data_IF_409495030529
#
_entry.id   IF_409495030529
#
_cell.length_a   1.000
_cell.length_b   1.000
_cell.length_c   1.000
_cell.angle_alpha   90.00
_cell.angle_beta   90.00
_cell.angle_gamma   90.00
#
_symmetry.space_group_name_H-M   'P 1'
#
loop_
_entity.id
_entity.type
_entity.pdbx_description
1 polymer ?
#
# COMPACT_ATOMS: atom_id res chain seq x y z
N UNK A 1 50.22 -32.44 -13.04
CA UNK A 1 49.73 -33.57 -13.55
C UNK A 1 47.63 -33.49 -12.79
N UNK A 2 47.19 -33.57 -14.29
CA UNK A 2 45.42 -33.92 -14.34
C UNK A 2 45.07 -34.78 -12.84
N UNK A 3 44.25 -34.67 -12.36
CA UNK A 3 43.62 -35.43 -11.88
C UNK A 3 43.28 -36.89 -12.17
N UNK A 4 43.41 -37.79 -11.42
CA UNK A 4 42.93 -39.22 -12.01
C UNK A 4 41.31 -39.05 -12.66
N UNK A 5 41.46 -39.87 -13.66
CA UNK A 5 39.87 -39.89 -14.30
C UNK A 5 38.83 -40.78 -13.57
N UNK A 6 39.41 -41.73 -12.40
CA UNK A 6 38.76 -42.39 -11.26
C UNK A 6 38.26 -42.02 -9.97
N UNK A 7 38.79 -40.47 -9.80
CA UNK A 7 38.71 -40.13 -8.45
C UNK A 7 37.04 -39.52 -8.83
N UNK A 8 36.36 -40.44 -8.36
CA UNK A 8 35.16 -39.87 -7.84
C UNK A 8 34.80 -39.41 -6.78
N UNK A 9 34.69 -37.82 -7.26
CA UNK A 9 34.61 -37.29 -5.94
C UNK A 9 32.94 -37.31 -5.62
N UNK A 10 33.31 -38.11 -4.07
CA UNK A 10 31.72 -38.25 -3.46
C UNK A 10 30.87 -37.12 -3.34
N UNK A 11 29.35 -37.28 -3.72
CA UNK A 11 28.51 -36.09 -3.30
C UNK A 11 29.25 -35.47 -2.08
N UNK A 12 29.36 -34.10 -2.70
CA UNK A 12 29.87 -32.80 -1.90
C UNK A 12 28.89 -32.77 -0.89
N UNK A 13 28.34 -33.09 0.22
CA UNK A 13 27.68 -32.84 1.43
C UNK A 13 27.99 -31.24 1.88
N UNK A 14 26.56 -30.71 2.11
CA UNK A 14 26.44 -28.96 2.63
C UNK A 14 27.26 -29.24 3.73
N UNK A 15 27.34 -30.21 4.64
CA UNK A 15 27.77 -29.96 5.87
C UNK A 15 29.80 -30.57 5.86
N UNK A 16 30.06 -30.29 4.68
CA UNK A 16 31.62 -30.68 4.58
C UNK A 16 32.41 -29.30 4.26
N UNK A 17 31.23 -28.33 4.22
CA UNK A 17 32.03 -27.29 3.57
C UNK A 17 32.24 -25.93 4.89
N UNK A 18 33.22 -25.31 4.96
CA UNK A 18 33.32 -24.22 5.97
C UNK A 18 31.87 -23.07 5.92
N UNK A 19 30.76 -23.19 6.89
CA UNK A 19 29.73 -22.36 6.88
C UNK A 19 30.45 -20.70 6.06
N UNK A 20 31.82 -20.55 6.15
CA UNK A 20 32.15 -19.02 6.14
C UNK A 20 32.64 -18.88 4.43
N UNK A 21 32.78 -20.01 3.76
CA UNK A 21 32.87 -20.14 2.50
C UNK A 21 31.85 -19.80 1.33
N UNK A 22 31.20 -18.60 1.51
CA UNK A 22 30.12 -18.78 1.06
C UNK A 22 30.07 -18.76 -1.15
N UNK A 23 30.83 -18.32 -1.35
CA UNK A 23 31.51 -18.73 -3.09
C UNK A 23 30.92 -20.55 -3.18
N UNK A 24 31.70 -20.86 -2.21
CA UNK A 24 31.63 -22.85 -2.11
C UNK A 24 30.40 -23.24 -2.10
N UNK A 25 29.73 -22.58 -0.93
CA UNK A 25 28.42 -22.86 -0.77
C UNK A 25 26.98 -22.40 -1.87
N UNK A 26 27.45 -21.08 -2.24
CA UNK A 26 26.79 -20.94 -3.37
C UNK A 26 26.90 -22.02 -4.98
N UNK A 27 28.08 -22.09 -4.97
CA UNK A 27 27.79 -22.90 -6.38
C UNK A 27 27.55 -24.20 -5.79
N UNK A 28 27.82 -25.40 -4.67
CA UNK A 28 26.92 -26.45 -4.18
C UNK A 28 25.28 -25.88 -4.39
N UNK A 29 25.26 -25.10 -3.63
CA UNK A 29 23.74 -24.85 -3.90
C UNK A 29 22.95 -24.91 -5.15
N UNK A 30 23.78 -23.86 -6.32
CA UNK A 30 23.10 -24.10 -7.09
C UNK A 30 22.74 -25.32 -7.85
N UNK A 31 24.06 -26.47 -7.69
CA UNK A 31 23.62 -27.60 -8.42
C UNK A 31 23.49 -28.79 -7.95
N UNK A 32 23.58 -28.90 -6.45
CA UNK A 32 23.48 -29.88 -5.61
C UNK A 32 21.96 -29.85 -4.49
N UNK A 33 21.05 -29.20 -4.26
CA UNK A 33 20.57 -29.25 -3.50
C UNK A 33 18.98 -29.79 -4.33
N UNK A 34 18.26 -30.78 -3.38
CA UNK A 34 16.72 -31.01 -3.65
C UNK A 34 16.34 -29.55 -3.17
N UNK A 35 15.06 -29.67 -4.36
CA UNK A 35 14.17 -28.36 -3.89
C UNK A 35 13.20 -28.61 -2.73
N UNK A 36 12.66 -27.93 -2.12
CA UNK A 36 11.56 -28.34 -1.33
C UNK A 36 10.15 -27.32 -1.95
N UNK A 37 9.32 -27.17 -1.95
CA UNK A 37 8.00 -26.78 -2.24
C UNK A 37 8.28 -25.67 -0.94
N UNK A 38 8.10 -25.95 0.46
CA UNK A 38 8.06 -25.45 1.68
C UNK A 38 8.89 -25.76 2.66
N UNK A 39 9.12 -25.25 3.47
CA UNK A 39 9.75 -24.68 4.72
C UNK A 39 8.77 -24.79 6.35
N UNK A 40 9.12 -25.10 6.97
CA UNK A 40 8.17 -25.17 8.38
C UNK A 40 9.25 -24.83 9.52
N UNK A 41 9.16 -23.44 9.94
CA UNK A 41 9.76 -23.28 11.30
C UNK A 41 9.82 -23.67 12.30
N UNK A 42 10.44 -23.97 13.73
CA UNK A 42 10.20 -24.44 15.04
C UNK A 42 8.88 -23.69 15.65
N UNK A 43 8.49 -22.97 15.41
CA UNK A 43 7.38 -22.30 15.56
C UNK A 43 5.40 -22.93 14.75
N UNK A 44 6.24 -23.81 13.98
CA UNK A 44 5.14 -24.67 12.77
C UNK A 44 4.38 -23.43 11.60
N UNK A 45 4.93 -22.59 11.57
CA UNK A 45 4.84 -21.20 10.00
C UNK A 45 5.53 -22.04 9.54
N UNK A 46 4.66 -22.20 8.53
CA UNK A 46 5.10 -22.50 6.85
C UNK A 46 5.79 -21.27 6.29
N UNK A 47 6.68 -21.21 5.28
CA UNK A 47 7.44 -20.43 4.43
C UNK A 47 7.32 -21.44 3.23
N UNK A 48 7.12 -20.47 2.26
CA UNK A 48 7.01 -20.65 1.06
C UNK A 48 7.79 -19.76 -0.09
N UNK A 49 8.51 -20.59 -1.19
CA UNK A 49 9.21 -19.34 -2.43
C UNK A 49 8.13 -17.92 -2.14
N UNK A 50 8.57 -16.72 -2.79
CA UNK A 50 8.45 -15.52 -2.98
C UNK A 50 7.44 -15.01 -1.62
N UNK A 51 7.91 -15.41 -0.66
CA UNK A 51 7.51 -15.22 1.04
C UNK A 51 8.78 -14.34 1.42
N UNK A 52 8.46 -13.17 2.22
CA UNK A 52 9.31 -12.59 3.01
C UNK A 52 9.87 -12.66 4.09
N UNK A 53 10.72 -12.95 4.70
CA UNK A 53 11.03 -13.47 6.07
C UNK A 53 12.24 -12.33 7.09
N UNK A 54 11.85 -12.46 8.38
CA UNK A 54 12.87 -11.66 9.43
C UNK A 54 14.25 -12.92 9.33
N UNK A 55 15.36 -12.41 8.95
CA UNK A 55 16.51 -13.01 9.34
C UNK A 55 17.22 -12.30 10.69
N UNK A 56 17.50 -13.05 12.01
CA UNK A 56 18.65 -12.85 12.81
C UNK A 56 19.65 -12.34 12.40
N UNK A 57 20.04 -11.00 12.74
CA UNK A 57 21.58 -11.16 13.02
C UNK A 57 22.57 -11.53 13.27
N UNK A 58 22.88 -12.47 12.87
CA UNK A 58 24.18 -13.73 12.95
C UNK A 58 25.16 -13.05 13.56
N UNK A 59 26.21 -13.67 13.99
CA UNK A 59 27.38 -13.67 13.98
C UNK A 59 27.80 -12.85 12.63
N UNK A 60 27.32 -11.51 12.30
CA UNK A 60 28.11 -11.53 11.02
C UNK A 60 28.99 -11.56 10.28
N UNK A 61 29.31 -12.91 9.92
CA UNK A 61 31.09 -12.76 9.34
C UNK A 61 31.37 -11.91 7.73
N UNK A 62 30.30 -11.27 7.44
CA UNK A 62 31.25 -10.17 6.47
C UNK A 62 31.67 -8.80 7.46
N UNK A 63 31.46 -8.66 8.65
CA UNK A 63 31.57 -7.58 10.02
C UNK A 63 30.95 -6.51 9.14
N UNK A 64 30.10 -6.77 8.61
CA UNK A 64 29.47 -5.36 8.16
C UNK A 64 28.02 -4.87 8.98
N UNK A 65 27.75 -5.73 9.52
CA UNK A 65 26.66 -4.99 10.48
C UNK A 65 26.68 -5.19 11.61
N UNK A 66 25.83 -4.10 12.24
CA UNK A 66 26.22 -3.28 13.82
C UNK A 66 25.36 -4.41 14.53
N UNK A 67 25.42 -3.86 15.46
CA UNK A 67 24.84 -4.48 16.77
C UNK A 67 23.41 -4.45 16.70
N UNK A 68 22.48 -5.17 16.85
CA UNK A 68 20.49 -5.12 16.53
C UNK A 68 20.55 -4.71 15.36
N UNK A 69 20.99 -4.91 14.05
CA UNK A 69 20.38 -4.86 12.73
C UNK A 69 19.75 -6.01 12.36
N UNK A 70 18.32 -5.37 11.69
CA UNK A 70 17.51 -6.11 11.39
C UNK A 70 17.78 -6.80 10.19
N UNK A 71 17.66 -7.69 9.61
CA UNK A 71 17.69 -8.32 8.24
C UNK A 71 16.09 -9.11 7.75
N UNK A 72 15.85 -8.23 6.59
CA UNK A 72 15.03 -8.86 6.23
C UNK A 72 14.89 -9.25 4.43
N UNK A 73 14.34 -9.85 3.86
CA UNK A 73 14.91 -10.78 2.88
C UNK A 73 13.09 -11.85 2.20
N UNK A 74 13.45 -11.72 0.39
CA UNK A 74 12.40 -13.01 -0.18
C UNK A 74 12.77 -13.86 -0.08
N UNK A 75 12.13 -14.94 0.03
CA UNK A 75 12.79 -16.33 -0.37
C UNK A 75 12.44 -16.75 -1.71
N UNK A 76 13.66 -17.09 -2.25
CA UNK A 76 13.52 -17.18 -3.80
C UNK A 76 13.87 -18.95 -4.36
N UNK A 77 14.48 -19.40 -3.16
CA UNK A 77 14.60 -21.14 -3.57
C UNK A 77 14.68 -21.52 -2.57
N UNK A 78 14.50 -22.46 -2.16
CA UNK A 78 14.53 -23.27 -1.07
C UNK A 78 15.09 -24.77 -1.26
N UNK A 79 15.98 -24.94 -0.58
CA UNK A 79 16.73 -26.53 -1.20
C UNK A 79 17.50 -27.31 0.53
N UNK A 80 17.44 -28.46 0.69
CA UNK A 80 18.34 -29.21 1.19
C UNK A 80 18.90 -30.26 1.31
N UNK A 81 19.66 -30.64 1.82
CA UNK A 81 21.04 -31.48 1.21
C UNK A 81 20.27 -32.75 0.97
N UNK A 82 20.40 -33.40 -0.11
CA UNK A 82 20.04 -34.89 -0.84
C UNK A 82 20.09 -35.77 0.17
N UNK A 83 21.52 -35.84 1.07
CA UNK A 83 21.97 -37.06 2.00
C UNK A 83 20.82 -37.20 3.01
N UNK A 84 20.45 -36.33 3.77
CA UNK A 84 19.56 -36.56 4.63
C UNK A 84 17.69 -36.92 4.23
N UNK A 85 17.43 -36.61 2.85
CA UNK A 85 15.98 -36.66 3.04
C UNK A 85 15.44 -38.21 3.23
N UNK A 86 16.47 -38.99 3.37
CA UNK A 86 15.93 -40.53 3.45
C UNK A 86 15.27 -40.67 4.76
N UNK A 87 16.37 -39.99 5.90
CA UNK A 87 15.36 -40.61 7.51
C UNK A 87 14.81 -39.40 7.86
N UNK A 88 13.14 -39.13 7.34
CA UNK A 88 12.56 -38.34 7.94
C UNK A 88 11.95 -37.60 9.18
N UNK A 89 12.85 -37.68 9.96
CA UNK A 89 12.54 -36.90 11.07
C UNK A 89 13.82 -35.90 11.84
N UNK A 90 14.56 -35.93 10.92
CA UNK A 90 15.47 -34.88 11.49
C UNK A 90 15.95 -33.26 10.52
N UNK A 91 14.86 -32.72 10.24
CA UNK A 91 14.85 -31.52 9.08
C UNK A 91 15.11 -30.44 9.86
N UNK A 92 16.15 -30.47 11.15
CA UNK A 92 16.27 -29.42 11.73
C UNK A 92 17.17 -28.86 11.41
N UNK A 93 18.11 -29.33 10.66
CA UNK A 93 19.46 -28.88 10.29
C UNK A 93 20.32 -28.90 9.40
N UNK A 94 19.62 -28.30 8.18
CA UNK A 94 20.17 -29.05 6.24
C UNK A 94 19.04 -27.93 6.06
N UNK A 95 18.79 -26.55 5.53
CA UNK A 95 18.27 -26.06 4.53
C UNK A 95 19.44 -24.77 4.56
N UNK A 96 19.58 -24.50 2.67
CA UNK A 96 20.24 -23.45 2.25
C UNK A 96 19.12 -22.38 1.79
N UNK A 97 18.94 -21.21 1.38
CA UNK A 97 18.15 -20.50 1.13
C UNK A 97 18.89 -19.63 -0.10
N UNK A 98 18.81 -18.65 -0.97
CA UNK A 98 18.84 -17.62 -1.51
C UNK A 98 18.05 -16.67 -0.78
N UNK A 99 18.62 -15.74 0.16
CA UNK A 99 17.62 -14.79 0.89
C UNK A 99 18.60 -13.89 0.56
N UNK A 100 17.78 -12.61 0.26
CA UNK A 100 18.14 -11.64 0.08
C UNK A 100 18.49 -10.39 1.16
N UNK A 101 19.45 -10.71 1.99
CA UNK A 101 19.58 -10.03 3.48
C UNK A 101 19.92 -8.31 3.10
N UNK A 102 19.32 -7.59 4.32
CA UNK A 102 19.09 -6.47 4.16
C UNK A 102 19.21 -5.36 5.84
N UNK A 103 20.29 -4.37 5.48
CA UNK A 103 20.70 -3.54 6.55
C UNK A 103 19.84 -2.51 7.41
N UNK A 104 19.01 -2.39 8.64
CA UNK A 104 18.51 -1.61 9.64
C UNK A 104 19.71 -0.92 10.17
N UNK A 105 19.74 0.53 9.66
CA UNK A 105 21.34 1.52 10.45
C UNK A 105 20.28 2.19 11.75
N UNK A 106 20.32 1.99 12.93
CA UNK A 106 19.74 2.96 14.14
C UNK A 106 20.95 4.16 13.85
N UNK A 107 20.18 5.63 13.46
CA UNK A 107 20.47 7.09 13.61
C UNK A 107 21.00 7.06 11.86
N UNK A 108 20.69 7.54 11.20
CA UNK A 108 20.90 7.54 9.70
C UNK A 108 20.32 6.27 9.10
N UNK A 109 19.24 6.10 9.02
CA UNK A 109 18.31 5.02 8.86
C UNK A 109 18.23 4.50 6.82
N UNK A 110 19.03 3.55 6.97
CA UNK A 110 18.45 3.04 5.49
C UNK A 110 17.94 1.34 5.89
N UNK A 111 17.05 0.71 5.00
CA UNK A 111 16.60 -0.89 4.97
C UNK A 111 16.92 -1.27 3.71
N UNK A 112 17.43 -2.44 3.43
CA UNK A 112 17.38 -2.98 1.74
C UNK A 112 16.05 -3.85 2.02
N UNK A 113 15.35 -4.14 0.90
CA UNK A 113 15.02 -6.49 1.02
C UNK A 113 15.32 -6.62 -0.52
N UNK A 114 15.18 -7.63 -1.01
CA UNK A 114 15.01 -8.28 -2.31
C UNK A 114 14.52 -9.42 -2.39
N UNK A 115 13.85 -9.69 -3.78
CA UNK A 115 13.22 -9.66 -5.14
C UNK A 115 12.15 -10.26 -5.11
N UNK A 116 10.83 -9.49 -5.89
CA UNK A 116 10.19 -10.57 -6.70
C UNK A 116 10.41 -11.24 -7.69
N UNK A 117 9.71 -12.77 -8.35
CA UNK A 117 10.16 -13.14 -9.40
C UNK A 117 10.34 -12.37 -11.06
N UNK A 118 10.31 -10.80 -10.99
CA UNK A 118 10.50 -10.55 -12.25
C UNK A 118 11.69 -9.68 -12.75
N UNK A 119 12.82 -10.94 -12.55
CA UNK A 119 14.40 -10.50 -12.46
C UNK A 119 14.90 -9.72 -14.21
N UNK A 120 13.68 -9.71 -15.06
CA UNK A 120 13.48 -9.11 -16.11
C UNK A 120 14.12 -7.58 -16.29
N UNK A 121 13.48 -7.08 -15.40
CA UNK A 121 12.71 -5.52 -14.87
C UNK A 121 14.02 -4.63 -14.97
N UNK A 122 14.85 -4.65 -13.80
CA UNK A 122 16.25 -4.05 -13.10
C UNK A 122 17.23 -3.96 -13.61
N UNK A 123 17.25 -4.58 -14.97
CA UNK A 123 17.74 -4.25 -16.07
C UNK A 123 17.50 -3.36 -16.89
N UNK A 124 15.75 -3.17 -16.54
CA UNK A 124 15.23 -1.99 -17.60
C UNK A 124 15.01 -0.84 -17.26
N UNK A 125 15.08 -0.72 -15.68
CA UNK A 125 15.08 0.42 -14.96
C UNK A 125 16.57 1.64 -15.35
N UNK A 126 16.10 2.39 -16.67
CA UNK A 126 17.13 3.18 -16.85
C UNK A 126 16.66 4.48 -15.63
N UNK A 127 16.25 5.11 -15.26
CA UNK A 127 16.30 6.44 -14.44
C UNK A 127 17.28 6.26 -12.58
N UNK A 128 18.03 6.67 -12.54
CA UNK A 128 18.33 7.32 -11.48
C UNK A 128 17.74 7.74 -10.54
N UNK A 129 17.64 7.16 -9.42
CA UNK A 129 16.08 8.86 -8.39
C UNK A 129 17.82 9.28 -7.57
N UNK A 130 18.53 8.98 -7.52
CA UNK A 130 19.91 9.79 -6.41
C UNK A 130 20.31 8.80 -5.97
N UNK A 131 21.12 9.50 -4.97
CA UNK A 131 22.63 8.70 -3.95
C UNK A 131 21.10 8.34 -2.78
N UNK A 132 21.24 7.57 -2.39
CA UNK A 132 20.85 6.76 -1.21
C UNK A 132 21.01 7.77 0.02
N UNK A 133 21.66 8.57 -0.21
CA UNK A 133 22.20 10.04 0.96
C UNK A 133 20.70 10.72 0.90
N UNK A 134 20.63 11.00 0.18
CA UNK A 134 18.99 12.47 -0.71
C UNK A 134 17.77 11.27 -0.68
N UNK A 135 17.11 10.31 -0.34
CA UNK A 135 16.56 9.97 0.12
C UNK A 135 16.02 10.02 1.36
N UNK A 136 14.97 10.49 1.54
CA UNK A 136 14.33 9.97 2.77
C UNK A 136 13.07 8.71 2.91
N UNK A 137 13.71 7.95 4.28
CA UNK A 137 13.23 6.37 3.89
C UNK A 137 11.89 6.52 5.25
N UNK A 138 10.78 6.10 5.30
CA UNK A 138 10.24 6.22 6.29
C UNK A 138 10.93 4.75 7.66
N UNK A 139 10.44 4.96 8.81
CA UNK A 139 10.57 4.42 9.88
C UNK A 139 10.40 2.63 9.38
N UNK A 140 9.57 1.99 8.82
CA UNK A 140 9.19 0.85 8.29
C UNK A 140 9.76 0.95 6.62
N UNK A 141 9.94 1.87 5.90
CA UNK A 141 10.73 1.42 4.39
C UNK A 141 11.87 0.48 4.16
N UNK A 142 11.84 -0.26 3.25
CA UNK A 142 12.61 -0.42 3.19
C UNK A 142 13.40 -0.90 1.57
N UNK A 143 14.38 -0.90 1.23
CA UNK A 143 14.89 -1.03 -0.08
C UNK A 143 15.13 -1.77 -0.75
N UNK A 144 14.43 -1.83 -2.27
CA UNK A 144 14.22 -3.31 -2.60
C UNK A 144 15.88 -3.61 -3.56
N UNK A 145 16.86 -3.98 -3.07
CA UNK A 145 18.03 -4.10 -3.46
C UNK A 145 18.80 -5.41 -5.04
N UNK A 146 19.70 -5.86 -5.29
CA UNK A 146 19.80 -6.87 -6.34
C UNK A 146 20.98 -7.66 -5.57
N UNK A 147 21.38 -7.61 -4.62
CA UNK A 147 22.87 -8.38 -3.91
C UNK A 147 21.11 -9.74 -3.38
N UNK A 148 22.29 -11.23 -3.65
CA UNK A 148 21.74 -12.26 -3.32
C UNK A 148 22.87 -12.80 -2.21
N UNK A 149 22.36 -13.83 -1.30
CA UNK A 149 23.43 -14.63 -0.26
C UNK A 149 22.31 -15.63 0.20
N UNK A 150 23.64 -16.87 0.09
CA UNK A 150 22.75 -18.32 0.80
C UNK A 150 23.20 -18.21 2.25
N UNK A 151 21.67 -18.29 3.04
CA UNK A 151 21.72 -18.43 4.37
C UNK A 151 20.73 -19.72 5.06
N UNK A 152 21.54 -20.04 5.75
CA UNK A 152 21.00 -20.95 6.71
C UNK A 152 19.29 -21.03 7.17
N UNK A 153 18.20 -21.99 7.19
CA UNK A 153 17.37 -21.91 7.63
C UNK A 153 16.83 -21.38 9.00
N UNK A 154 17.81 -21.61 10.10
CA UNK A 154 17.95 -21.42 11.53
C UNK A 154 17.80 -19.66 11.80
N UNK A 155 18.79 -19.69 10.89
CA UNK A 155 19.38 -17.79 10.58
C UNK A 155 17.16 -16.81 10.42
N UNK A 156 16.20 -17.98 9.87
CA UNK A 156 15.12 -17.26 10.01
C UNK A 156 14.51 -17.30 11.19
N UNK A 157 13.69 -15.64 11.74
CA UNK A 157 13.55 -14.93 12.94
C UNK A 157 11.64 -16.12 13.10
N UNK A 158 11.21 -14.87 11.55
CA UNK A 158 9.72 -15.21 11.16
C UNK A 158 9.70 -14.92 9.90
N UNK A 159 8.46 -15.69 9.45
CA UNK A 159 7.65 -14.75 8.22
C UNK A 159 7.62 -13.19 8.76
N UNK A 160 7.46 -12.56 7.52
CA UNK A 160 7.36 -11.01 7.61
C UNK A 160 6.57 -10.69 5.97
N UNK A 161 5.35 -9.68 6.70
CA UNK A 161 4.77 -9.00 5.00
C UNK A 161 5.21 -7.21 4.79
N UNK A 162 6.10 -7.96 3.64
CA UNK A 162 6.58 -6.39 2.77
C UNK A 162 5.91 -6.19 1.96
N UNK A 163 5.21 -4.86 1.26
CA UNK A 163 4.34 -4.15 0.73
C UNK A 163 4.59 -3.34 0.06
N UNK A 164 4.71 -3.76 -1.61
CA UNK A 164 5.41 -2.43 -2.72
C UNK A 164 4.60 -1.06 -2.30
N UNK A 165 4.61 0.09 -2.47
CA UNK A 165 4.18 1.09 -2.47
C UNK A 165 4.39 1.80 -3.66
N UNK A 166 3.86 2.24 -4.32
CA UNK A 166 2.98 3.07 -5.53
C UNK A 166 3.04 4.57 -5.64
N UNK A 167 4.18 5.18 -5.29
CA UNK A 167 3.53 6.67 -4.84
C UNK A 167 3.07 7.30 -6.41
N UNK A 168 2.58 6.76 -7.33
CA UNK A 168 1.81 7.21 -8.43
C UNK A 168 0.12 6.37 -8.21
N UNK A 169 -0.29 5.47 -7.74
CA UNK A 169 -1.25 4.74 -7.31
C UNK A 169 -1.93 5.33 -6.35
N UNK A 170 -3.34 6.04 -6.35
CA UNK A 170 -3.69 6.44 -5.32
C UNK A 170 -4.30 5.71 -4.09
N UNK A 171 -4.51 4.30 -4.68
CA UNK A 171 -4.67 2.80 -3.63
C UNK A 171 -4.12 1.95 -3.76
N UNK A 172 -2.97 2.17 -4.34
CA UNK A 172 -1.76 0.98 -4.20
C UNK A 172 -2.36 -0.39 -4.46
N UNK A 173 -3.48 -0.44 -5.62
CA UNK A 173 -4.55 -1.74 -6.05
C UNK A 173 -4.69 -2.37 -4.31
N UNK A 174 -5.16 -1.67 -3.78
CA UNK A 174 -6.00 -1.56 -2.31
C UNK A 174 -5.32 -2.35 -1.30
N UNK A 175 -3.90 -3.04 -1.63
CA UNK A 175 -2.97 -3.21 -0.63
C UNK A 175 -2.88 -2.18 0.67
N UNK A 176 -3.84 -1.77 1.56
CA UNK A 176 -3.60 -1.39 2.75
C UNK A 176 -2.30 -1.95 3.64
N UNK A 177 -1.47 -0.80 3.94
CA UNK A 177 -0.01 -0.55 4.24
C UNK A 177 -0.51 0.08 5.68
N UNK A 178 -0.21 -0.74 6.49
CA UNK A 178 -0.77 -0.03 7.90
C UNK A 178 0.71 0.42 8.68
N UNK A 179 0.06 1.60 9.55
CA UNK A 179 1.84 2.04 10.20
C UNK A 179 2.52 0.94 10.34
N UNK A 180 2.50 -0.25 10.83
CA UNK A 180 3.35 -1.94 11.16
C UNK A 180 3.84 -2.48 10.38
N UNK A 181 3.37 -2.54 8.81
CA UNK A 181 3.71 -3.24 8.07
C UNK A 181 5.09 -2.47 6.87
N UNK A 182 5.67 -3.62 6.84
CA UNK A 182 7.00 -2.83 5.88
C UNK A 182 6.44 -2.91 4.43
N UNK A 183 7.12 -1.80 4.28
CA UNK A 183 6.79 -1.50 2.59
C UNK A 183 8.34 -1.16 2.13
N UNK A 184 8.19 -0.91 0.28
CA UNK A 184 9.24 -0.37 -0.43
C UNK A 184 9.23 0.13 -1.40
N UNK A 185 9.30 1.31 -2.21
CA UNK A 185 8.92 1.95 -3.07
C UNK A 185 10.21 2.02 -4.33
N UNK A 186 12.02 2.07 -3.14
CA UNK A 186 12.68 2.20 -4.27
C UNK A 186 13.50 0.43 -4.41
N UNK A 187 14.38 0.93 -5.51
CA UNK A 187 15.18 -0.35 -5.69
C UNK A 187 16.68 0.13 -5.15
N UNK A 188 17.67 -0.90 -5.06
CA UNK A 188 19.10 -0.54 -4.91
C UNK A 188 19.65 -1.52 -5.43
N UNK A 189 20.74 -0.99 -6.70
CA UNK A 189 21.98 -1.17 -7.55
C UNK A 189 22.61 -1.08 -6.98
N UNK A 190 23.19 -2.77 -6.09
CA UNK A 190 24.65 -3.06 -5.84
C UNK A 190 25.91 -2.63 -7.11
N UNK A 191 26.69 -2.16 -6.40
CA UNK A 191 27.79 -1.99 -7.61
C UNK A 191 27.81 -0.76 -8.42
N UNK A 192 26.55 -0.46 -8.60
CA UNK A 192 25.99 1.35 -9.35
C UNK A 192 26.61 2.41 -7.81
N UNK A 193 26.10 1.67 -6.48
CA UNK A 193 25.55 2.51 -5.54
C UNK A 193 24.52 3.64 -5.60
N UNK A 194 23.17 3.36 -6.37
CA UNK A 194 22.46 4.20 -7.35
C UNK A 194 20.84 3.30 -6.36
N UNK A 195 19.89 4.23 -6.11
CA UNK A 195 18.42 4.03 -6.05
C UNK A 195 17.90 4.26 -7.46
N UNK A 196 16.97 3.18 -7.49
CA UNK A 196 16.30 3.60 -8.77
C UNK A 196 14.41 3.15 -8.49
N UNK A 197 13.30 3.18 -9.02
CA UNK A 197 11.91 3.12 -9.17
C UNK A 197 12.18 1.90 -10.26
N UNK A 198 10.71 1.54 -9.79
CA UNK A 198 9.84 0.25 -10.50
C UNK A 198 9.71 1.15 -11.93
N UNK A 199 9.56 1.91 -12.00
CA UNK A 199 9.16 2.26 -13.52
C UNK A 199 10.26 3.46 -14.14
N UNK A 200 10.53 3.15 -15.81
CA UNK A 200 11.16 4.07 -16.56
C UNK A 200 11.27 5.38 -16.33
N UNK A 201 10.03 5.94 -15.86
CA UNK A 201 9.28 7.11 -15.61
C UNK A 201 10.06 8.14 -14.64
N UNK A 202 10.90 9.21 -14.36
CA UNK A 202 11.31 10.07 -13.27
C UNK A 202 10.71 9.50 -12.32
N UNK A 203 10.97 9.70 -10.79
CA UNK A 203 10.28 9.69 -9.37
C UNK A 203 8.92 11.06 -10.36
N UNK A 204 7.57 10.85 -9.92
CA UNK A 204 6.82 11.68 -9.93
C UNK A 204 7.50 12.63 -8.77
N UNK A 205 7.82 13.84 -9.89
CA UNK A 205 7.84 15.35 -8.77
C UNK A 205 7.47 15.18 -7.40
N UNK A 206 8.34 15.36 -6.58
CA UNK A 206 7.50 16.05 -5.18
C UNK A 206 6.29 17.10 -5.70
N UNK A 207 4.98 16.22 -5.56
CA UNK A 207 3.93 16.76 -6.13
C UNK A 207 3.17 18.27 -5.46
N UNK A 208 3.84 18.67 -4.55
CA UNK A 208 2.95 19.86 -3.78
C UNK A 208 3.64 21.09 -4.11
N UNK A 209 3.55 22.01 -3.36
CA UNK A 209 4.13 23.51 -4.31
C UNK A 209 5.57 23.54 -4.70
N UNK A 210 5.13 24.65 -5.53
CA UNK A 210 6.90 25.41 -6.17
C UNK A 210 7.49 25.61 -4.99
N UNK A 211 8.81 25.18 -4.91
CA UNK A 211 9.82 25.65 -3.96
C UNK A 211 9.93 23.75 -2.67
N UNK A 212 8.59 23.63 -2.29
CA UNK A 212 8.69 22.91 -1.40
C UNK A 212 9.88 21.43 -2.08
N UNK A 213 9.47 20.78 -2.67
CA UNK A 213 10.48 20.01 -3.05
C UNK A 213 10.74 18.60 -2.41
N UNK A 214 9.95 18.30 -0.83
CA UNK A 214 10.38 17.35 -0.50
C UNK A 214 9.55 16.14 -0.97
N UNK A 215 9.93 14.97 -1.03
CA UNK A 215 8.96 13.78 -1.22
C UNK A 215 8.41 13.11 0.28
N UNK A 216 7.30 12.52 -0.37
CA UNK A 216 6.78 11.68 0.67
C UNK A 216 7.18 11.35 1.84
N UNK A 217 6.92 11.64 3.33
CA UNK A 217 7.70 11.05 4.38
C UNK A 217 6.53 10.29 5.15
N UNK A 218 6.01 9.16 5.29
CA UNK A 218 4.79 8.93 5.92
C UNK A 218 4.43 8.55 7.16
N UNK A 219 5.86 8.52 7.93
CA UNK A 219 5.98 9.02 9.35
C UNK A 219 5.93 10.54 9.77
N UNK A 220 6.51 11.11 9.10
CA UNK A 220 6.62 12.02 9.37
C UNK A 220 5.75 13.90 8.72
N UNK A 221 5.02 13.23 8.19
CA UNK A 221 4.12 14.07 7.20
C UNK A 221 2.80 13.26 6.79
N UNK A 222 1.63 14.47 7.04
CA UNK A 222 0.21 14.35 6.16
C UNK A 222 0.25 14.72 5.11
N UNK A 223 -0.29 13.98 3.84
CA UNK A 223 -0.47 14.55 2.37
C UNK A 223 -2.51 14.57 1.99
N UNK A 224 -2.26 15.72 1.46
CA UNK A 224 -4.01 16.10 0.92
C UNK A 224 -4.15 15.53 -0.43
N UNK A 225 -5.12 14.25 -1.17
CA UNK A 225 -4.87 14.48 -2.51
C UNK A 225 -6.21 15.34 -2.56
N UNK A 226 -5.65 15.95 -4.07
CA UNK A 226 -6.65 16.61 -4.64
C UNK A 226 -7.51 15.38 -5.94
N UNK A 227 -8.95 14.94 -5.34
CA UNK A 227 -9.43 14.06 -6.48
C UNK A 227 -9.68 14.62 -7.78
N UNK A 228 -10.07 15.75 -7.96
CA UNK A 228 -10.22 16.15 -9.37
C UNK A 228 -9.25 15.60 -10.38
N UNK A 229 -9.98 15.14 -11.36
CA UNK A 229 -9.42 14.81 -12.61
C UNK A 229 -7.96 15.51 -13.23
N UNK A 230 -8.14 17.11 -13.35
CA UNK A 230 -7.29 17.74 -14.22
C UNK A 230 -6.45 17.67 -13.05
N UNK A 231 -6.19 17.19 -11.67
CA UNK A 231 -5.01 17.73 -10.59
C UNK A 231 -4.53 16.63 -10.23
N UNK A 232 -5.66 15.43 -9.73
CA UNK A 232 -5.32 14.37 -9.34
C UNK A 232 -3.57 14.27 -8.63
N UNK A 233 -3.09 15.24 -7.92
CA UNK A 233 -1.69 15.56 -7.05
C UNK A 233 -2.18 15.70 -4.98
N UNK A 234 -0.68 15.06 -4.83
CA UNK A 234 -1.08 14.63 -3.30
C UNK A 234 0.15 16.24 -2.74
N UNK A 235 -0.69 16.79 -1.96
CA UNK A 235 0.15 18.12 -1.22
C UNK A 235 0.14 17.64 0.19
N UNK A 236 1.29 18.90 0.33
CA UNK A 236 1.96 18.42 2.21
C UNK A 236 0.99 19.49 3.07
N UNK A 237 0.37 18.59 4.15
CA UNK A 237 -1.14 19.59 4.87
C UNK A 237 -0.26 21.08 5.28
N UNK A 238 1.23 20.88 5.59
CA UNK A 238 2.06 22.25 5.96
C UNK A 238 2.01 23.08 4.91
N UNK A 239 2.39 22.98 3.42
CA UNK A 239 2.18 23.55 3.00
C UNK A 239 0.91 24.53 2.24
N UNK A 240 -0.05 23.48 2.60
CA UNK A 240 -1.22 23.84 2.40
C UNK A 240 -1.70 25.06 3.81
N UNK A 241 -1.67 24.93 4.77
CA UNK A 241 -1.82 25.90 5.92
C UNK A 241 -1.16 26.87 5.86
N UNK A 242 0.07 26.85 5.02
CA UNK A 242 0.90 27.91 4.52
C UNK A 242 0.41 29.52 3.60
N UNK A 243 -0.79 28.89 2.80
CA UNK A 243 -1.38 29.60 1.94
C UNK A 243 -2.55 29.79 2.32
N UNK A 244 -2.80 29.83 3.78
CA UNK A 244 -4.21 30.50 4.17
C UNK A 244 -5.73 30.58 4.05
N UNK A 245 -5.43 29.14 2.77
CA UNK A 245 -6.45 28.91 1.98
C UNK A 245 -7.41 27.60 3.19
N UNK A 246 -7.81 27.95 3.86
CA UNK A 246 -8.70 27.07 5.07
C UNK A 246 -10.12 27.27 4.84
N UNK A 247 -10.55 26.11 3.89
CA UNK A 247 -12.15 26.11 3.56
C UNK A 247 -12.70 26.09 5.17
N UNK A 248 -13.89 26.34 5.92
CA UNK A 248 -14.29 26.45 6.93
C UNK A 248 -15.87 25.07 6.25
N UNK A 249 -15.52 24.13 7.03
CA UNK A 249 -16.20 22.83 6.90
C UNK A 249 -17.53 23.69 7.22
N UNK A 250 -18.00 23.21 5.91
CA UNK A 250 -19.85 23.25 5.74
C UNK A 250 -20.73 21.60 5.86
N UNK A 251 -21.52 21.43 5.79
CA UNK A 251 -22.39 20.46 5.61
C UNK A 251 -22.80 19.76 4.32
N UNK A 252 -22.77 21.03 3.64
CA UNK A 252 -22.78 21.75 2.52
C UNK A 252 -21.43 21.04 1.33
N UNK A 253 -20.43 20.60 2.07
CA UNK A 253 -18.94 20.50 1.51
C UNK A 253 -18.84 19.19 0.82
N UNK A 254 -19.85 18.36 0.90
CA UNK A 254 -19.71 17.11 0.34
C UNK A 254 -19.88 16.97 -1.45
N UNK A 255 -20.60 18.08 -1.76
CA UNK A 255 -20.81 18.22 -3.28
C UNK A 255 -19.46 19.01 -4.13
N UNK A 256 -19.05 19.69 -3.43
CA UNK A 256 -17.27 20.07 -4.12
C UNK A 256 -16.23 18.80 -3.97
N UNK A 257 -16.42 18.27 -3.07
CA UNK A 257 -16.14 17.02 -3.10
C UNK A 257 -15.75 16.11 -3.82
N UNK A 258 -17.18 15.61 -4.00
CA UNK A 258 -17.72 14.90 -5.01
C UNK A 258 -17.62 15.32 -6.51
N UNK A 259 -17.39 16.15 -6.57
CA UNK A 259 -17.15 16.78 -7.99
C UNK A 259 -15.80 16.40 -8.12
N UNK A 260 -15.59 15.62 -9.33
CA UNK A 260 -14.58 15.13 -9.67
C UNK A 260 -13.52 14.44 -9.40
N UNK A 261 -14.06 13.89 -8.27
CA UNK A 261 -13.57 11.88 -8.03
C UNK A 261 -13.43 11.61 -9.47
N UNK A 262 -12.73 10.48 -9.85
CA UNK A 262 -12.90 9.66 -11.40
C UNK A 262 -14.30 9.14 -10.96
N UNK A 263 -14.86 8.78 -11.87
CA UNK A 263 -16.07 8.51 -12.27
C UNK A 263 -17.04 9.02 -11.55
N UNK A 264 -17.15 10.60 -11.57
CA UNK A 264 -18.27 11.66 -10.97
C UNK A 264 -18.84 12.90 -12.09
N UNK A 265 -17.95 12.45 -13.32
CA UNK A 265 -18.92 13.91 -14.64
C UNK A 265 -19.42 12.86 -15.80
N UNK A 266 -20.00 13.77 -16.30
CA UNK A 266 -20.84 13.49 -17.44
C UNK A 266 -19.94 13.17 -18.82
N UNK A 267 -21.35 13.41 -19.87
CA UNK A 267 -20.89 12.61 -21.32
C UNK A 267 -19.79 12.95 -21.51
N UNK A 268 -18.64 14.08 -20.89
CA UNK A 268 -17.64 14.50 -21.84
C UNK A 268 -16.39 13.43 -21.56
N UNK A 269 -16.96 12.79 -20.14
CA UNK A 269 -15.82 11.18 -20.29
C UNK A 269 -15.22 10.46 -20.99
N UNK A 270 -16.63 10.63 -22.66
CA UNK A 270 -16.22 9.69 -23.59
C UNK A 270 -15.17 9.91 -24.92
N UNK A 271 -14.46 11.50 -24.61
CA UNK A 271 -13.87 11.78 -25.55
C UNK A 271 -12.17 11.42 -25.07
N UNK A 272 -12.31 10.24 -24.09
CA UNK A 272 -10.46 9.80 -24.22
C UNK A 272 -9.90 9.38 -25.37
N UNK A 273 -10.22 9.75 -26.41
CA UNK A 273 -8.95 9.84 -27.72
C UNK A 273 -8.72 10.68 -28.29
N UNK A 274 -7.84 11.51 -28.08
CA UNK A 274 -6.90 12.77 -28.74
C UNK A 274 -7.48 14.27 -29.11
N UNK A 275 -8.14 14.66 -27.99
CA UNK A 275 -8.52 16.27 -28.32
C UNK A 275 -7.57 17.13 -26.76
N UNK A 276 -7.33 18.04 -27.82
CA UNK A 276 -6.26 18.90 -27.14
C UNK A 276 -7.20 19.66 -26.49
N UNK A 277 -6.92 19.70 -24.83
CA UNK A 277 -8.12 20.29 -23.83
C UNK A 277 -8.00 21.51 -23.62
N UNK A 278 -9.07 22.32 -24.12
CA UNK A 278 -8.86 23.85 -24.05
C UNK A 278 -9.23 24.58 -22.66
N UNK A 279 -7.56 24.68 -22.06
CA UNK A 279 -7.90 25.48 -21.04
C UNK A 279 -7.98 27.22 -20.39
N UNK A 280 -8.62 27.69 -21.35
CA UNK A 280 -9.32 28.81 -21.96
C UNK A 280 -11.22 28.79 -21.31
N UNK A 281 -11.65 27.27 -21.27
CA UNK A 281 -13.18 27.33 -20.58
C UNK A 281 -13.00 27.38 -18.98
N UNK A 282 -13.21 28.82 -18.47
CA UNK A 282 -13.75 28.50 -17.18
C UNK A 282 -14.73 27.76 -17.39
N UNK A 283 -14.61 26.44 -16.11
CA UNK A 283 -15.41 25.91 -15.44
C UNK A 283 -16.49 26.23 -14.98
N UNK A 284 -17.78 26.92 -16.16
CA UNK A 284 -19.08 26.46 -15.41
C UNK A 284 -19.58 24.55 -14.85
N UNK A 285 -19.50 24.97 -13.92
CA UNK A 285 -19.76 24.27 -12.77
C UNK A 285 -21.35 23.82 -13.20
N UNK A 286 -22.00 22.57 -13.34
CA UNK A 286 -23.13 22.56 -14.33
C UNK A 286 -24.22 22.54 -12.83
N UNK A 287 -24.62 24.18 -12.89
CA UNK A 287 -25.16 24.21 -11.63
C UNK A 287 -26.84 23.45 -11.57
N UNK A 288 -27.04 23.31 -12.42
CA UNK A 288 -28.28 22.11 -13.01
C UNK A 288 -28.02 20.81 -12.27
N UNK A 289 -27.15 19.86 -12.46
CA UNK A 289 -26.72 18.85 -11.88
C UNK A 289 -26.39 18.85 -10.39
N UNK A 290 -25.87 20.25 -10.19
CA UNK A 290 -25.13 20.13 -8.68
C UNK A 290 -26.80 20.51 -7.99
N UNK A 291 -28.02 21.11 -8.38
CA UNK A 291 -29.09 21.37 -7.73
C UNK A 291 -30.37 19.60 -7.84
N UNK A 292 -30.05 19.01 -9.11
CA UNK A 292 -30.43 17.47 -9.03
C UNK A 292 -30.08 16.59 -7.43
N UNK A 293 -28.40 16.60 -7.54
CA UNK A 293 -27.56 15.74 -6.36
C UNK A 293 -28.17 16.43 -5.30
N UNK A 294 -28.64 17.76 -5.02
CA UNK A 294 -28.44 18.12 -3.49
C UNK A 294 -29.73 17.78 -3.47
N UNK A 295 -30.96 17.65 -4.13
CA UNK A 295 -32.65 17.72 -4.11
C UNK A 295 -32.59 16.41 -3.51
N UNK A 296 -31.84 14.87 -4.76
CA UNK A 296 -32.20 13.69 -4.17
C UNK A 296 -31.47 12.98 -3.29
N UNK A 297 -30.45 14.12 -3.40
CA UNK A 297 -29.18 13.22 -1.66
C UNK A 297 -30.48 13.84 -0.71
N UNK A 298 -30.53 14.55 -0.28
CA UNK A 298 -31.24 15.31 0.61
C UNK A 298 -32.46 14.75 0.74
N UNK A 299 -33.54 14.68 0.06
CA UNK A 299 -34.48 14.11 -0.23
C UNK A 299 -34.65 12.61 0.28
N UNK A 300 -34.17 11.80 -0.20
CA UNK A 300 -34.03 10.46 0.30
C UNK A 300 -33.26 9.80 1.39
N UNK A 301 -32.00 11.06 1.99
CA UNK A 301 -31.68 10.69 3.01
C UNK A 301 -32.54 11.73 4.19
N UNK A 302 -33.21 12.44 3.61
CA UNK A 302 -34.17 12.98 5.09
C UNK A 302 -35.46 12.10 5.04
N UNK A 303 -35.75 11.01 3.96
CA UNK A 303 -36.47 10.06 4.41
C UNK A 303 -35.87 8.95 5.20
N UNK A 304 -34.70 8.59 5.14
CA UNK A 304 -34.21 7.64 5.66
C UNK A 304 -34.50 7.93 7.19
N UNK A 305 -33.65 8.96 7.53
CA UNK A 305 -33.57 9.79 8.51
C UNK A 305 -34.68 9.69 9.45
N UNK A 306 -35.82 10.14 8.95
CA UNK A 306 -37.38 10.12 9.21
C UNK A 306 -37.85 8.93 10.01
N UNK A 307 -37.77 8.08 9.30
CA UNK A 307 -37.69 6.37 9.87
C UNK A 307 -37.05 6.11 10.62
N UNK A 308 -35.03 6.87 11.12
CA UNK A 308 -34.27 6.33 12.06
C UNK A 308 -35.19 7.56 13.48
N UNK A 309 -35.40 7.92 13.19
CA UNK A 309 -36.29 9.03 14.01
C UNK A 309 -37.25 8.51 14.60
N UNK A 310 -38.83 7.42 13.94
CA UNK A 310 -39.31 6.51 14.37
C UNK A 310 -39.02 5.58 14.70
N UNK A 311 -38.06 4.91 14.67
CA UNK A 311 -37.64 3.83 15.72
C UNK A 311 -37.36 3.91 16.87
N UNK A 312 -36.52 4.95 17.31
CA UNK A 312 -36.03 5.67 18.62
C UNK A 312 -37.61 5.74 18.98
N UNK A 313 -38.51 6.84 18.49
CA UNK A 313 -39.22 7.04 19.98
C UNK A 313 -40.34 5.97 19.90
N UNK A 314 -40.47 5.08 18.84
CA UNK A 314 -40.90 3.84 19.42
C UNK A 314 -40.60 2.77 20.15
N UNK A 315 -39.10 2.46 20.34
CA UNK A 315 -38.35 1.84 21.03
C UNK A 315 -38.48 2.95 22.54
N UNK A 316 -38.78 4.05 22.68
CA UNK A 316 -39.19 4.57 24.20
C UNK A 316 -40.31 4.35 24.72
N UNK A 317 -41.27 3.75 23.56
CA UNK A 317 -42.52 3.47 24.02
C UNK A 317 -42.70 2.34 23.94
N UNK A 318 -42.44 1.36 23.84
CA UNK A 318 -42.18 0.07 24.06
C UNK A 318 -42.80 -0.33 23.19
N UNK A 319 -43.31 -0.05 21.76
CA UNK A 319 -44.33 -0.39 20.75
C UNK A 319 -43.37 -1.49 19.93
N UNK A 320 -43.85 -2.76 19.17
CA UNK A 320 -43.41 -3.53 18.17
C UNK A 320 -43.56 -2.41 16.74
N UNK A 321 -41.96 -2.20 15.97
CA UNK A 321 -41.83 -1.88 15.08
C UNK A 321 -42.15 -3.14 13.80
N UNK A 322 -43.03 -2.78 12.91
CA UNK A 322 -42.56 -3.52 11.36
C UNK A 322 -41.18 -3.80 11.09
N UNK A 323 -41.50 -4.61 10.61
CA UNK A 323 -39.59 -4.79 10.10
C UNK A 323 -39.27 -4.28 8.93
N UNK A 324 -40.20 -4.10 7.98
CA UNK A 324 -39.88 -2.92 6.89
C UNK A 324 -38.96 -1.63 7.97
N UNK A 325 -39.41 -1.11 9.11
CA UNK A 325 -38.98 0.32 9.48
C UNK A 325 -37.35 0.08 10.32
N UNK A 326 -36.93 -1.33 10.76
CA UNK A 326 -36.02 -2.07 11.00
C UNK A 326 -35.31 -2.37 10.04
N UNK A 327 -35.40 -2.76 8.52
CA UNK A 327 -34.50 -2.91 7.70
C UNK A 327 -34.05 -1.59 7.19
N UNK A 328 -34.69 -0.31 7.37
CA UNK A 328 -34.36 0.92 7.46
C UNK A 328 -33.19 1.33 7.68
N UNK A 329 -33.51 1.48 9.22
CA UNK A 329 -32.91 1.89 10.45
C UNK A 329 -31.14 1.24 10.09
N UNK A 330 -31.08 -0.39 10.09
CA UNK A 330 -29.95 -0.48 9.66
C UNK A 330 -29.11 -0.16 8.49
N UNK A 331 -29.92 0.31 7.63
CA UNK A 331 -29.88 0.69 5.92
C UNK A 331 -28.72 1.79 6.08
N UNK A 332 -29.94 2.97 7.01
CA UNK A 332 -29.55 4.39 7.37
C UNK A 332 -28.31 4.71 7.82
N UNK A 333 -28.31 3.95 9.29
CA UNK A 333 -26.81 3.55 10.00
C UNK A 333 -25.88 3.80 9.01
N UNK A 334 -25.98 2.10 8.36
CA UNK A 334 -24.65 2.06 7.02
C UNK A 334 -24.65 3.28 6.34
N UNK A 335 -25.88 3.72 5.82
CA UNK A 335 -25.31 4.73 4.71
C UNK A 335 -24.87 5.83 5.38
N UNK A 336 -25.25 6.44 6.68
CA UNK A 336 -24.74 7.32 7.49
C UNK A 336 -22.93 7.34 7.21
N UNK A 337 -22.60 5.88 7.69
CA UNK A 337 -21.09 5.84 7.80
C UNK A 337 -20.58 6.02 6.39
N UNK A 338 -21.17 5.71 4.99
CA UNK A 338 -20.95 5.86 3.85
C UNK A 338 -20.97 7.55 3.29
N UNK A 339 -22.08 7.99 3.96
CA UNK A 339 -21.84 9.64 3.98
C UNK A 339 -21.00 10.18 4.61
N UNK A 340 -20.46 9.93 6.08
CA UNK A 340 -19.14 10.35 6.75
C UNK A 340 -17.86 10.28 5.83
N UNK A 341 -18.25 9.09 5.39
CA UNK A 341 -16.51 8.46 4.87
C UNK A 341 -16.24 9.26 3.66
N UNK A 342 -17.50 9.50 2.66
CA UNK A 342 -17.28 10.06 1.55
C UNK A 342 -17.05 11.81 1.42
N UNK A 343 -18.34 12.44 2.39
CA UNK A 343 -17.28 13.84 2.96
C UNK A 343 -15.81 13.96 3.67
N UNK A 344 -15.26 12.79 3.94
CA UNK A 344 -13.81 12.87 4.24
C UNK A 344 -12.91 13.45 3.38
N UNK A 345 -11.92 14.00 3.62
CA UNK A 345 -11.11 14.33 2.70
C UNK A 345 -9.72 13.11 2.48
N UNK A 346 -9.57 12.93 1.49
CA UNK A 346 -8.23 11.89 1.25
C UNK A 346 -6.94 12.36 1.70
N UNK A 347 -6.40 11.69 2.80
CA UNK A 347 -5.49 12.12 3.59
C UNK A 347 -4.39 10.62 3.56
N UNK A 348 -3.21 10.75 3.63
CA UNK A 348 -2.23 9.77 3.85
C UNK A 348 -1.19 10.43 4.59
N UNK A 349 -0.42 9.43 5.38
CA UNK A 349 1.04 9.49 6.50
C UNK A 349 0.37 9.63 8.14
N UNK A 350 1.10 9.92 8.72
CA UNK A 350 0.77 9.74 10.08
C UNK A 350 0.13 8.45 10.71
N UNK A 351 -0.87 8.63 11.58
CA UNK A 351 -1.76 7.89 11.73
C UNK A 351 -2.89 7.20 10.97
N UNK A 352 -2.72 8.00 9.42
CA UNK A 352 -3.45 7.52 8.40
C UNK A 352 -2.77 5.99 7.57
N UNK A 353 -1.38 5.81 7.70
CA UNK A 353 -0.89 4.75 7.20
C UNK A 353 -0.08 5.34 6.20
N UNK A 354 0.49 4.50 5.11
CA UNK A 354 1.13 4.67 3.85
C UNK A 354 0.15 4.82 3.06
N UNK A 355 -0.44 4.10 2.40
CA UNK A 355 -1.32 5.07 1.66
C UNK A 355 -2.71 5.52 2.04
N UNK A 356 -3.34 5.24 2.81
CA UNK A 356 -4.11 6.61 4.00
C UNK A 356 -5.81 5.86 3.52
N UNK A 357 -6.31 7.17 2.64
CA UNK A 357 -7.87 6.82 3.24
C UNK A 357 -8.70 7.18 1.70
N UNK A 358 -7.63 6.90 0.66
CA UNK A 358 -8.16 7.23 -0.53
C UNK A 358 -9.00 6.04 -1.18
N UNK A 359 -8.68 4.90 -1.13
CA UNK A 359 -9.29 3.59 -1.45
C UNK A 359 -10.87 3.84 -1.15
N UNK A 360 -11.10 3.66 0.24
CA UNK A 360 -11.79 3.95 1.17
C UNK A 360 -12.97 4.86 1.09
N UNK A 361 -12.52 6.14 0.70
CA UNK A 361 -13.26 7.51 0.46
C UNK A 361 -13.92 7.42 -0.99
N UNK A 362 -13.11 6.89 -1.83
CA UNK A 362 -13.39 6.89 -3.28
C UNK A 362 -14.23 5.85 -3.52
N UNK A 363 -14.48 4.36 -2.13
CA UNK A 363 -15.36 3.60 -2.56
C UNK A 363 -16.91 4.23 -1.75
N UNK A 364 -16.80 4.94 -0.83
CA UNK A 364 -17.77 5.72 -0.17
C UNK A 364 -18.50 6.53 -1.46
N UNK A 365 -17.54 6.74 -2.21
CA UNK A 365 -18.09 8.48 -3.07
C UNK A 365 -18.94 7.42 -4.32
N UNK A 366 -18.48 5.91 -4.66
CA UNK A 366 -18.67 5.50 -5.70
C UNK A 366 -20.12 4.97 -5.16
N UNK A 367 -20.49 4.66 -3.62
CA UNK A 367 -21.76 3.65 -3.58
C UNK A 367 -22.97 4.76 -3.60
N UNK A 368 -22.07 6.18 -2.52
CA UNK A 368 -23.10 7.50 -3.40
C UNK A 368 -23.57 8.00 -4.57
N UNK A 369 -22.51 7.68 -5.45
CA UNK A 369 -23.00 8.08 -6.89
C UNK A 369 -24.18 6.59 -7.32
N UNK A 370 -23.78 5.64 -6.87
CA UNK A 370 -24.94 4.76 -7.47
C UNK A 370 -26.19 4.77 -7.14
N UNK A 371 -26.10 5.24 -5.63
CA UNK A 371 -27.01 5.57 -5.10
C UNK A 371 -27.94 6.81 -6.29
N UNK A 372 -27.40 7.85 -6.32
CA UNK A 372 -28.14 8.68 -7.15
C UNK A 372 -28.23 8.34 -8.41
N UNK A 373 -27.63 7.54 -9.00
CA UNK A 373 -27.89 6.64 -10.29
C UNK A 373 -29.14 6.47 -10.30
N UNK A 374 -30.04 5.68 -9.14
CA UNK A 374 -30.52 5.20 -9.05
C UNK A 374 -32.40 5.32 -8.62
N UNK A 375 -31.89 6.77 -7.73
CA UNK A 375 -32.58 7.62 -7.14
C UNK A 375 -34.05 7.43 -7.89
N UNK A 376 -34.12 7.63 -9.30
CA UNK A 376 -35.49 7.75 -10.13
C UNK A 376 -35.96 6.37 -10.15
N UNK A 377 -35.53 5.76 -9.30
CA UNK A 377 -36.19 4.65 -8.86
C UNK A 377 -36.76 4.60 -7.52
N UNK A 378 -37.82 4.83 -6.72
CA UNK A 378 -37.85 5.05 -5.20
C UNK A 378 -36.97 3.74 -4.18
N UNK A 379 -36.19 3.17 -4.91
CA UNK A 379 -35.48 2.40 -3.73
C UNK A 379 -33.97 2.37 -3.64
N UNK A 380 -33.27 2.68 -2.55
CA UNK A 380 -31.87 3.12 -3.07
C UNK A 380 -31.29 1.22 -2.97
N UNK A 381 -30.08 1.85 -3.97
CA UNK A 381 -29.07 0.19 -3.85
C UNK A 381 -29.01 -0.40 -2.91
N UNK A 382 -29.45 -1.92 -3.46
CA UNK A 382 -29.20 -2.98 -2.64
C UNK A 382 -27.98 -3.27 -2.39
N UNK A 383 -26.81 -2.04 -1.72
CA UNK A 383 -25.30 -2.81 -1.05
C UNK A 383 -25.57 -3.47 0.26
N UNK A 384 -25.03 -4.95 -0.24
CA UNK A 384 -24.89 -5.74 0.71
C UNK A 384 -24.15 -5.49 2.20
N UNK A 385 -24.84 -5.39 3.23
CA UNK A 385 -24.13 -5.60 4.82
C UNK A 385 -22.73 -5.31 4.97
N UNK A 386 -22.32 -6.44 4.20
CA UNK A 386 -20.69 -6.43 4.09
C UNK A 386 -19.99 -5.23 3.88
N UNK A 387 -20.25 -4.77 2.30
CA UNK A 387 -19.70 -3.52 1.93
C UNK A 387 -20.37 -2.37 2.56
N UNK A 388 -21.24 -2.38 3.24
CA UNK A 388 -21.38 -1.05 4.32
C UNK A 388 -20.31 -0.91 5.71
N UNK A 389 -20.49 -2.34 6.75
CA UNK A 389 -19.69 -2.72 7.60
C UNK A 389 -18.68 -1.85 7.86
N UNK A 390 -17.96 -2.03 6.56
CA UNK A 390 -16.16 -1.50 6.51
C UNK A 390 -16.48 0.31 6.72
N UNK A 391 -17.59 0.43 6.46
CA UNK A 391 -17.54 2.40 7.10
C UNK A 391 -17.81 2.52 8.40
N UNK A 392 -19.09 1.69 9.16
CA UNK A 392 -19.42 1.26 9.99
C UNK A 392 -18.69 2.25 11.38
N UNK A 393 -17.60 1.47 11.65
CA UNK A 393 -16.27 2.09 12.15
C UNK A 393 -15.63 3.28 12.32
N UNK A 394 -16.15 4.18 10.54
CA UNK A 394 -15.02 4.81 10.05
C UNK A 394 -15.55 6.35 10.89
N UNK A 395 -14.72 6.90 11.67
CA UNK A 395 -14.68 8.23 12.47
C UNK A 395 -13.73 9.23 12.46
N UNK A 396 -13.02 9.38 10.83
CA UNK A 396 -11.88 10.23 10.76
C UNK A 396 -11.89 11.67 11.44
N UNK A 397 -11.05 12.18 12.83
CA UNK A 397 -11.42 13.34 12.74
C UNK A 397 -11.70 14.85 11.90
N UNK A 398 -12.54 15.32 12.33
CA UNK A 398 -13.03 16.45 11.48
C UNK A 398 -11.77 17.25 11.40
N UNK A 399 -11.05 16.58 10.47
CA UNK A 399 -9.84 17.62 9.65
C UNK A 399 -10.14 18.97 8.86
N UNK A 400 -9.37 19.74 9.06
CA UNK A 400 -9.34 20.88 8.03
C UNK A 400 -9.81 20.66 6.88
N UNK A 401 -10.27 21.21 5.99
CA UNK A 401 -10.11 21.26 4.65
C UNK A 401 -9.50 22.48 4.00
N UNK A 402 -8.73 21.99 2.72
CA UNK A 402 -8.00 23.08 2.37
C UNK A 402 -8.36 23.69 0.83
N UNK A 403 -8.33 24.51 -0.21
CA UNK A 403 -8.54 24.84 -1.39
C UNK A 403 -7.31 24.46 -2.07
N UNK A 404 -7.52 23.08 -3.34
CA UNK A 404 -6.24 22.89 -4.18
C UNK A 404 -5.91 23.92 -4.77
N UNK A 405 -4.08 24.46 -3.90
CA UNK A 405 -3.65 25.80 -5.07
C UNK A 405 -3.79 25.33 -6.78
N UNK A 406 -3.86 24.68 -7.59
CA UNK A 406 -3.86 24.38 -9.06
C UNK A 406 -5.46 24.71 -9.47
N UNK A 407 -6.15 24.36 -8.53
CA UNK A 407 -7.82 24.30 -9.54
C UNK A 407 -8.62 24.86 -8.41
N UNK A 408 -9.00 25.16 -6.85
CA UNK A 408 -9.07 25.83 -6.52
C UNK A 408 -10.58 24.63 -5.86
N UNK A 409 -10.13 23.63 -6.31
CA UNK A 409 -10.91 22.64 -5.26
C UNK A 409 -10.59 21.97 -3.71
N UNK A 410 -12.39 21.85 -3.60
CA UNK A 410 -11.66 21.34 -1.97
C UNK A 410 -10.69 20.16 -1.66
N UNK A 411 -9.90 19.41 -0.72
CA UNK A 411 -9.37 18.43 -0.88
C UNK A 411 -8.86 18.61 0.54
#
# INVERSE_FOLDING_TARGET
MPPSRNSRRGPASFCDIDPTDWVKLGRLFAVHGARLPKLTLSDGTEITTDECVQIASGEDFSETSAPNEVWFAEILDIKSDDKRAIDREDVGESLCYTVSATKTRGVSRYSHIIKPRSLADLEHYRKTVGNLRTCRFGRNEVVLSNHFQVIPAVWIVRKVRILCFNEEDSSNKGDYISPKDRWYRYHFKVGLDRIMTRKDQGLPKPGCLEGCGLRYSPDEEVQRFCPRWLCRKWWHEECLRNLDRVLPITPYSLLPMIHGTPGFRGPDDAADDEADVDYTNNLQTDIEFDNELTEIVLNDLGKLERDVIRVKDFEDRNLDLPSSILQNEERYLGMEGVLWCARSPIVRGKEHGVVGTGELVTDARMILKGAVSIANTDTLPDTPPETLARFASWKLPILPMFSCPDCGGAI
#
